data_IF_544878761652
#
_entry.id   IF_544878761652
#
_cell.length_a   1.000
_cell.length_b   1.000
_cell.length_c   1.000
_cell.angle_alpha   90.00
_cell.angle_beta   90.00
_cell.angle_gamma   90.00
#
_symmetry.space_group_name_H-M   'P 1'
#
loop_
_entity.id
_entity.type
_entity.pdbx_description
1 polymer ?
#
# COMPACT_ATOMS: atom_id res chain seq x y z
N UNK A 1 8.28 -24.83 7.01
CA UNK A 1 8.52 -23.83 8.48
C UNK A 1 8.40 -22.21 8.77
N UNK A 2 7.72 -21.42 8.23
CA UNK A 2 7.82 -19.75 8.35
C UNK A 2 7.98 -20.11 9.95
N UNK A 3 7.12 -20.28 11.07
CA UNK A 3 7.00 -20.56 12.26
C UNK A 3 7.86 -20.40 13.49
N UNK A 4 9.30 -21.17 13.13
CA UNK A 4 9.92 -21.48 13.72
C UNK A 4 11.22 -20.30 14.11
N UNK A 5 11.59 -19.46 15.50
CA UNK A 5 11.90 -18.30 15.75
C UNK A 5 13.34 -18.44 15.52
N UNK A 6 14.09 -17.60 15.47
CA UNK A 6 15.47 -17.72 15.31
C UNK A 6 16.39 -18.75 16.89
N UNK A 7 15.42 -18.24 17.91
CA UNK A 7 16.12 -18.75 19.21
C UNK A 7 15.44 -20.50 18.74
N UNK A 8 14.29 -21.03 18.49
CA UNK A 8 13.75 -22.34 18.34
C UNK A 8 14.90 -22.78 17.36
N UNK A 9 14.77 -22.89 16.20
CA UNK A 9 16.17 -23.16 14.91
C UNK A 9 17.25 -23.03 15.27
N UNK A 10 17.90 -21.94 16.79
CA UNK A 10 19.35 -21.73 17.14
C UNK A 10 19.32 -22.94 18.22
N UNK A 11 18.68 -23.55 19.11
CA UNK A 11 18.00 -24.71 19.82
C UNK A 11 17.93 -25.75 19.06
N UNK A 12 17.53 -26.07 17.77
CA UNK A 12 17.42 -27.14 17.46
C UNK A 12 18.90 -27.78 16.66
N UNK A 13 19.20 -26.64 16.28
CA UNK A 13 20.68 -26.17 15.42
C UNK A 13 22.07 -26.53 16.47
N UNK A 14 21.90 -27.05 17.77
CA UNK A 14 22.61 -27.55 18.94
C UNK A 14 22.50 -28.85 19.20
N UNK A 15 21.31 -29.56 18.77
CA UNK A 15 20.91 -31.31 19.06
C UNK A 15 21.60 -32.05 18.13
N UNK A 16 22.09 -31.67 16.76
CA UNK A 16 22.90 -32.83 16.18
C UNK A 16 23.63 -31.99 15.09
N UNK A 17 24.18 -32.33 14.02
CA UNK A 17 25.07 -32.05 13.07
C UNK A 17 24.80 -31.90 11.76
N UNK A 18 23.41 -32.86 11.24
CA UNK A 18 22.39 -32.74 10.42
C UNK A 18 21.45 -31.45 10.62
N UNK A 19 20.88 -31.25 11.80
CA UNK A 19 20.15 -30.36 12.01
C UNK A 19 20.59 -28.97 12.24
N UNK A 20 21.98 -28.76 12.79
CA UNK A 20 22.86 -27.61 12.28
C UNK A 20 22.78 -27.39 11.26
N UNK A 21 23.48 -28.28 10.32
CA UNK A 21 23.22 -27.99 8.71
C UNK A 21 22.35 -27.33 8.02
N UNK A 22 20.38 -28.07 8.74
CA UNK A 22 19.67 -27.71 7.79
C UNK A 22 19.32 -26.11 8.79
N UNK A 23 19.61 -25.70 9.78
CA UNK A 23 19.05 -24.66 10.78
C UNK A 23 20.10 -23.19 9.65
N UNK A 24 21.46 -23.37 9.10
CA UNK A 24 21.99 -22.80 8.92
C UNK A 24 21.37 -22.40 7.32
N UNK A 25 21.04 -23.56 6.59
CA UNK A 25 20.63 -23.44 5.23
C UNK A 25 19.04 -22.69 5.21
N UNK A 26 18.47 -22.75 6.57
CA UNK A 26 16.96 -22.25 6.77
C UNK A 26 17.62 -20.77 6.75
N UNK A 27 18.46 -20.37 7.43
CA UNK A 27 18.64 -18.94 7.97
C UNK A 27 19.20 -18.02 6.38
N UNK A 28 20.03 -19.24 5.63
CA UNK A 28 20.76 -18.58 4.45
C UNK A 28 19.92 -18.09 3.31
N UNK A 29 18.76 -18.84 3.73
CA UNK A 29 17.27 -18.89 2.41
C UNK A 29 16.73 -17.78 3.08
N UNK A 30 16.11 -17.19 4.19
CA UNK A 30 15.60 -16.59 4.72
C UNK A 30 16.40 -15.11 4.53
N UNK A 31 17.66 -15.17 4.64
CA UNK A 31 18.44 -14.15 4.96
C UNK A 31 18.81 -13.56 3.23
N UNK A 32 18.49 -14.44 2.19
CA UNK A 32 18.87 -14.62 0.88
C UNK A 32 17.45 -13.46 -0.13
N UNK A 33 15.99 -14.01 0.67
CA UNK A 33 15.06 -13.26 0.32
C UNK A 33 13.77 -13.32 1.25
N UNK A 34 13.74 -12.50 1.94
CA UNK A 34 12.55 -12.21 3.15
C UNK A 34 11.59 -11.95 2.43
N UNK A 35 11.00 -11.88 1.12
CA UNK A 35 9.66 -12.57 0.72
C UNK A 35 9.62 -13.85 0.35
N UNK A 36 10.30 -14.92 0.45
CA UNK A 36 9.84 -16.46 0.12
C UNK A 36 9.80 -16.15 -1.67
N UNK A 37 10.03 -15.74 -2.24
CA UNK A 37 9.58 -15.74 -3.58
C UNK A 37 8.46 -15.77 -4.04
N UNK A 38 7.47 -14.77 -2.63
CA UNK A 38 5.67 -13.89 -3.14
C UNK A 38 6.02 -12.95 -3.49
N UNK A 39 7.33 -11.92 -3.58
CA UNK A 39 7.36 -10.81 -4.76
C UNK A 39 8.21 -11.03 -6.23
N UNK A 40 8.02 -10.28 -6.80
CA UNK A 40 8.74 -10.81 -8.42
C UNK A 40 10.51 -10.84 -8.47
N UNK A 41 10.67 -9.91 -7.68
CA UNK A 41 12.62 -9.98 -7.14
C UNK A 41 12.57 -10.29 -6.15
N UNK A 42 14.00 -11.57 -5.46
CA UNK A 42 13.89 -11.76 -4.29
C UNK A 42 14.32 -10.40 -3.18
N UNK A 43 14.37 -10.59 -2.06
CA UNK A 43 15.06 -9.18 -1.55
C UNK A 43 15.86 -9.93 -0.26
N UNK A 44 16.68 -9.83 -0.37
CA UNK A 44 17.74 -10.21 0.03
C UNK A 44 18.22 -9.19 1.38
N UNK A 45 18.44 -9.52 2.88
CA UNK A 45 18.91 -9.26 3.64
C UNK A 45 20.20 -8.85 3.79
N UNK A 46 21.05 -7.88 4.27
CA UNK A 46 22.21 -7.56 4.97
C UNK A 46 22.23 -7.12 6.11
N UNK A 47 23.19 -7.58 6.85
CA UNK A 47 23.90 -7.12 8.48
C UNK A 47 25.12 -7.28 9.03
N UNK A 48 25.76 -6.09 8.97
CA UNK A 48 27.18 -6.56 9.28
C UNK A 48 27.17 -5.80 10.72
N UNK A 49 25.88 -5.23 11.49
CA UNK A 49 25.97 -4.11 12.40
C UNK A 49 26.05 -5.08 13.47
N UNK A 50 25.02 -5.99 14.03
CA UNK A 50 24.91 -7.09 14.76
C UNK A 50 24.66 -8.58 14.40
N UNK A 51 24.75 -9.05 15.88
CA UNK A 51 24.61 -10.67 14.76
C UNK A 51 22.77 -11.15 14.63
N UNK A 52 21.90 -10.31 14.51
CA UNK A 52 20.47 -10.32 13.92
C UNK A 52 20.73 -10.78 12.61
N UNK A 53 20.50 -12.20 12.14
CA UNK A 53 20.51 -12.22 10.74
C UNK A 53 19.62 -11.40 9.80
N UNK A 54 18.25 -11.71 10.62
CA UNK A 54 17.45 -11.06 9.38
C UNK A 54 15.98 -10.56 10.45
N UNK A 55 15.18 -9.71 9.97
CA UNK A 55 13.94 -9.13 10.94
C UNK A 55 13.15 -10.54 10.83
N UNK A 56 12.13 -10.58 12.00
CA UNK A 56 10.92 -11.83 12.00
C UNK A 56 9.87 -11.35 12.09
N UNK A 57 9.04 -11.45 10.88
CA UNK A 57 7.78 -11.23 10.74
C UNK A 57 7.43 -12.26 9.62
N UNK A 58 5.85 -12.25 9.53
CA UNK A 58 5.18 -13.00 8.16
C UNK A 58 4.94 -11.93 7.12
N UNK A 59 5.44 -12.38 6.14
CA UNK A 59 5.28 -11.57 4.58
C UNK A 59 4.30 -11.76 3.89
N UNK A 60 3.83 -10.77 3.99
CA UNK A 60 2.77 -10.92 2.94
C UNK A 60 2.67 -9.31 2.02
N UNK A 61 2.40 -9.48 0.57
CA UNK A 61 3.11 -8.62 -0.46
C UNK A 61 1.23 -7.89 -0.27
N UNK A 62 0.47 -7.73 -0.02
CA UNK A 62 -0.70 -7.23 0.30
C UNK A 62 -1.56 -6.92 1.58
N UNK A 63 -2.00 -5.82 1.74
CA UNK A 63 -2.74 -6.03 3.22
C UNK A 63 -4.08 -6.83 3.26
N UNK A 64 -4.31 -7.67 4.66
CA UNK A 64 -5.00 -8.63 4.93
C UNK A 64 -5.73 -7.68 5.64
N UNK A 65 -7.32 -8.15 5.67
CA UNK A 65 -8.20 -7.69 6.34
C UNK A 65 -8.26 -9.24 7.36
N UNK A 66 -8.42 -8.86 8.90
CA UNK A 66 -8.56 -9.98 10.21
C UNK A 66 -10.17 -9.93 10.40
N UNK A 67 -10.54 -11.20 9.73
CA UNK A 67 -11.21 -11.65 10.63
C UNK A 67 -11.26 -12.74 11.45
N UNK A 68 -11.87 -12.19 12.73
CA UNK A 68 -11.57 -12.61 13.80
C UNK A 68 -12.84 -13.81 14.31
N UNK A 69 -12.71 -14.48 15.20
CA UNK A 69 -11.89 -15.89 14.95
C UNK A 69 -13.26 -16.92 15.12
N UNK A 70 -12.11 -18.57 14.48
CA UNK A 70 -11.10 -19.17 14.74
C UNK A 70 -10.57 -20.02 13.46
N UNK A 71 -9.34 -19.37 12.95
CA UNK A 71 -8.58 -20.34 12.62
C UNK A 71 -8.40 -21.68 13.02
N UNK A 72 -9.56 -22.78 12.29
CA UNK A 72 -10.12 -24.22 12.59
C UNK A 72 -8.37 -24.78 12.15
N UNK A 73 -7.95 -25.52 12.75
CA UNK A 73 -6.84 -26.48 13.00
C UNK A 73 -7.19 -27.49 11.34
N UNK A 74 -6.14 -27.14 10.87
CA UNK A 74 -6.14 -28.56 9.65
C UNK A 74 -6.41 -29.37 9.79
N UNK A 75 -7.97 -29.76 9.30
CA UNK A 75 -8.43 -30.87 9.75
C UNK A 75 -10.04 -30.94 9.42
N UNK A 76 -10.37 -30.26 9.26
CA UNK A 76 -11.90 -30.07 9.12
C UNK A 76 -12.18 -30.20 7.81
N UNK A 77 -13.00 -31.35 7.75
CA UNK A 77 -13.85 -31.72 6.32
C UNK A 77 -15.45 -30.96 6.46
N UNK A 78 -15.19 -29.84 6.09
CA UNK A 78 -16.33 -29.24 5.67
C UNK A 78 -16.31 -28.60 4.13
N UNK A 79 -16.99 -29.51 3.37
CA UNK A 79 -16.85 -28.73 1.69
C UNK A 79 -17.91 -27.75 2.03
N UNK A 80 -17.39 -26.60 1.03
CA UNK A 80 -18.66 -25.61 0.51
C UNK A 80 -19.17 -26.32 -0.97
N UNK A 81 -20.18 -25.99 -1.04
CA UNK A 81 -20.88 -25.96 -2.40
C UNK A 81 -20.10 -25.80 -3.55
N UNK A 82 -19.79 -26.65 -4.27
CA UNK A 82 -19.87 -26.18 -5.69
C UNK A 82 -20.46 -24.76 -6.42
N UNK A 83 -19.80 -23.68 -6.45
CA UNK A 83 -21.17 -22.95 -7.89
C UNK A 83 -20.04 -23.34 -9.31
N UNK A 84 -21.01 -23.10 -10.02
CA UNK A 84 -20.23 -23.57 -11.60
C UNK A 84 -19.96 -22.86 -12.03
N UNK A 85 -19.06 -22.42 -13.08
CA UNK A 85 -18.45 -21.23 -13.83
C UNK A 85 -19.82 -20.93 -14.79
N UNK A 86 -20.22 -19.36 -14.53
CA UNK A 86 -21.28 -19.00 -15.58
C UNK A 86 -19.81 -19.00 -17.08
N UNK A 87 -20.27 -19.15 -18.52
CA UNK A 87 -19.30 -18.76 -19.72
C UNK A 87 -19.59 -17.46 -19.49
N UNK A 88 -18.06 -17.00 -19.26
CA UNK A 88 -18.23 -15.20 -19.74
C UNK A 88 -16.97 -15.76 -21.01
N UNK A 89 -17.65 -15.03 -22.34
CA UNK A 89 -16.66 -15.36 -23.71
C UNK A 89 -15.50 -14.18 -23.09
N UNK A 90 -14.18 -14.54 -24.04
CA UNK A 90 -13.07 -13.73 -23.37
C UNK A 90 -13.63 -12.53 -24.48
N UNK A 91 -12.92 -11.67 -24.32
CA UNK A 91 -12.94 -10.70 -25.54
C UNK A 91 -11.61 -10.84 -26.03
N UNK A 92 -11.64 -10.33 -27.56
CA UNK A 92 -10.72 -10.48 -28.65
C UNK A 92 -9.48 -9.23 -28.11
N UNK A 93 -8.14 -9.69 -28.90
CA UNK A 93 -7.00 -9.02 -28.25
C UNK A 93 -7.35 -7.53 -29.68
N UNK A 94 -7.44 -6.70 -29.18
CA UNK A 94 -7.28 -5.35 -29.96
C UNK A 94 -6.91 -4.46 -29.13
N UNK A 95 -5.49 -3.77 -29.90
CA UNK A 95 -4.79 -3.25 -29.07
C UNK A 95 -5.53 -2.08 -28.20
N UNK A 96 -4.44 -1.32 -27.25
CA UNK A 96 -4.03 -0.41 -26.53
C UNK A 96 -4.95 0.60 -25.60
N UNK A 97 -6.38 0.32 -25.79
CA UNK A 97 -7.04 1.28 -25.17
C UNK A 97 -8.10 0.86 -24.37
N UNK A 98 -8.05 1.05 -23.22
CA UNK A 98 -8.48 0.99 -22.09
C UNK A 98 -10.09 0.65 -22.48
N UNK A 99 -11.50 -0.17 -22.06
CA UNK A 99 -12.59 0.43 -22.99
C UNK A 99 -12.91 1.02 -21.86
N UNK A 100 -12.93 1.05 -20.24
CA UNK A 100 -12.81 2.37 -19.27
C UNK A 100 -13.14 3.47 -19.71
N UNK A 101 -12.12 3.52 -20.67
CA UNK A 101 -12.49 5.27 -21.31
C UNK A 101 -13.85 5.36 -22.29
N UNK A 102 -14.22 4.20 -22.52
CA UNK A 102 -14.98 4.24 -23.33
C UNK A 102 -16.46 3.42 -23.39
N UNK A 103 -16.35 3.17 -22.02
CA UNK A 103 -17.72 2.32 -21.58
C UNK A 103 -18.25 3.33 -20.37
N UNK A 104 -17.94 3.87 -19.87
CA UNK A 104 -18.84 5.16 -19.42
C UNK A 104 -19.48 6.20 -20.42
N UNK A 105 -19.45 5.90 -21.32
CA UNK A 105 -20.26 6.96 -22.37
C UNK A 105 -21.77 6.88 -22.79
N UNK A 106 -21.99 5.48 -22.17
CA UNK A 106 -23.59 5.08 -22.19
C UNK A 106 -23.93 3.32 -21.90
N UNK A 107 -24.70 3.92 -20.89
CA UNK A 107 -25.80 2.32 -21.10
C UNK A 107 -26.73 2.65 -19.34
N UNK A 108 -27.15 3.54 -19.68
CA UNK A 108 -28.59 3.71 -18.45
C UNK A 108 -29.35 2.32 -19.26
N UNK A 109 -29.36 1.03 -18.48
CA UNK A 109 -30.88 0.15 -19.17
C UNK A 109 -31.89 0.51 -18.90
N UNK A 110 -32.79 1.17 -20.08
CA UNK A 110 -33.92 0.80 -20.43
C UNK A 110 -34.58 -0.47 -20.09
N UNK A 111 -35.49 -0.88 -19.74
CA UNK A 111 -36.05 -2.41 -19.35
C UNK A 111 -37.46 -1.66 -19.34
N UNK A 112 -37.92 -1.62 -20.63
CA UNK A 112 -39.62 -1.84 -20.59
C UNK A 112 -40.26 -2.07 -19.99
N UNK A 113 -41.07 -1.64 -19.35
CA UNK A 113 -42.71 -2.53 -19.34
C UNK A 113 -43.49 -1.29 -19.80
N UNK A 114 -44.30 -1.33 -20.97
CA UNK A 114 -45.38 -0.98 -21.58
C UNK A 114 -46.94 -1.29 -20.71
N UNK A 115 -47.38 -0.52 -20.29
CA UNK A 115 -48.87 -0.62 -20.20
C UNK A 115 -49.72 0.31 -20.69
N UNK A 116 -50.62 0.30 -21.36
CA UNK A 116 -51.26 1.95 -21.54
C UNK A 116 -52.16 2.22 -20.52
N UNK A 117 -53.13 3.49 -20.38
CA UNK A 117 -53.87 4.32 -20.19
C UNK A 117 -54.09 5.83 -20.54
N UNK A 118 -54.82 6.57 -21.18
CA UNK A 118 -55.61 7.63 -21.74
C UNK A 118 -55.82 8.73 -20.95
N UNK A 119 -55.20 9.88 -21.34
CA UNK A 119 -56.29 11.39 -21.04
C UNK A 119 -55.91 12.25 -20.10
N UNK A 120 -55.33 13.22 -20.18
CA UNK A 120 -55.54 14.56 -20.18
C UNK A 120 -55.13 15.68 -19.92
N UNK A 121 -55.91 16.81 -20.29
CA UNK A 121 -54.31 18.31 -20.57
C UNK A 121 -54.52 18.75 -19.11
N UNK A 122 -53.07 19.25 -19.18
CA UNK A 122 -53.01 21.05 -19.02
C UNK A 122 -51.83 21.68 -19.02
N UNK A 123 -51.38 22.34 -19.85
CA UNK A 123 -49.73 23.37 -19.99
C UNK A 123 -49.50 23.95 -18.72
N UNK A 124 -48.34 23.47 -18.36
CA UNK A 124 -47.92 24.48 -17.07
C UNK A 124 -46.91 24.35 -16.83
N UNK A 125 -45.81 25.20 -16.84
CA UNK A 125 -44.84 25.89 -17.33
C UNK A 125 -43.83 25.16 -16.41
N UNK A 126 -42.70 24.72 -17.73
CA UNK A 126 -41.68 23.95 -16.92
C UNK A 126 -40.38 24.91 -16.29
N UNK A 127 -40.49 24.37 -15.14
CA UNK A 127 -38.95 25.17 -14.06
C UNK A 127 -37.87 25.69 -14.77
N UNK A 128 -36.73 25.81 -14.61
CA UNK A 128 -35.64 25.42 -15.43
C UNK A 128 -35.13 25.03 -14.61
N UNK A 129 -34.37 23.80 -15.54
CA UNK A 129 -33.55 22.57 -14.86
C UNK A 129 -32.56 23.17 -14.26
N UNK A 130 -32.61 22.97 -12.64
CA UNK A 130 -31.78 22.89 -12.07
C UNK A 130 -30.61 22.28 -12.21
N UNK A 131 -29.24 23.31 -12.04
CA UNK A 131 -27.50 23.07 -12.80
C UNK A 131 -27.12 22.14 -11.29
N UNK A 132 -27.50 20.63 -11.58
CA UNK A 132 -26.62 19.82 -10.64
C UNK A 132 -26.09 18.70 -11.81
N UNK A 133 -25.03 19.56 -12.28
CA UNK A 133 -23.84 18.41 -12.55
C UNK A 133 -23.77 17.92 -11.79
N UNK A 134 -24.22 16.00 -12.43
CA UNK A 134 -23.86 15.49 -11.92
C UNK A 134 -22.39 14.97 -12.17
N UNK A 135 -21.47 15.14 -11.10
CA UNK A 135 -20.33 14.61 -11.87
C UNK A 135 -20.17 13.43 -11.85
N UNK A 136 -19.41 12.88 -13.11
CA UNK A 136 -19.47 11.80 -13.15
C UNK A 136 -18.16 11.38 -12.30
N UNK A 137 -18.45 10.16 -12.19
CA UNK A 137 -17.50 9.47 -11.26
C UNK A 137 -16.14 9.02 -12.18
N UNK A 138 -14.74 9.66 -11.15
CA UNK A 138 -13.18 9.96 -11.91
C UNK A 138 -13.31 8.31 -12.63
N UNK A 139 -12.55 8.69 -13.40
CA UNK A 139 -12.56 7.55 -14.87
C UNK A 139 -11.39 7.00 -13.83
N UNK A 140 -11.09 5.87 -14.30
CA UNK A 140 -9.51 4.69 -13.62
C UNK A 140 -8.61 5.49 -14.89
N UNK A 141 -7.27 5.51 -14.81
CA UNK A 141 -6.42 6.07 -14.83
C UNK A 141 -5.90 7.99 -14.64
N UNK A 142 -7.13 8.36 -13.64
CA UNK A 142 -7.08 9.74 -13.12
C UNK A 142 -6.92 9.73 -11.91
N UNK A 143 -6.85 11.06 -10.97
CA UNK A 143 -6.47 11.20 -9.99
C UNK A 143 -7.86 11.53 -9.32
N UNK A 144 -8.52 11.64 -8.04
CA UNK A 144 -10.07 12.05 -7.46
C UNK A 144 -9.82 13.50 -7.98
N UNK A 145 -9.27 14.16 -8.48
CA UNK A 145 -9.30 15.65 -8.14
C UNK A 145 -9.83 15.90 -10.07
N UNK A 146 -9.47 15.11 -10.97
CA UNK A 146 -9.84 14.41 -12.22
C UNK A 146 -8.37 14.88 -13.45
N UNK A 147 -7.43 15.06 -13.04
CA UNK A 147 -6.58 15.11 -13.67
C UNK A 147 -6.13 13.60 -13.92
N UNK A 148 -5.03 13.29 -15.70
CA UNK A 148 -4.49 12.14 -15.53
C UNK A 148 -3.39 11.71 -13.90
N UNK A 149 -3.19 10.13 -13.51
CA UNK A 149 -2.60 10.02 -12.42
C UNK A 149 -1.36 9.50 -13.20
N UNK A 150 -1.01 8.91 -14.83
CA UNK A 150 -0.01 8.60 -15.07
C UNK A 150 0.01 8.55 -16.35
N UNK A 151 1.28 9.14 -16.74
CA UNK A 151 1.76 9.05 -18.04
C UNK A 151 2.30 7.74 -18.96
N UNK A 152 3.05 7.87 -20.01
CA UNK A 152 2.72 7.01 -21.04
C UNK A 152 3.58 5.41 -20.82
N UNK A 153 4.18 5.82 -19.68
CA UNK A 153 5.30 4.75 -19.37
C UNK A 153 4.88 4.34 -17.61
N UNK A 154 3.56 4.40 -17.41
CA UNK A 154 2.95 3.47 -16.23
C UNK A 154 3.57 4.55 -15.10
N UNK A 155 4.03 5.86 -15.13
CA UNK A 155 4.70 6.45 -14.26
C UNK A 155 4.14 7.56 -13.39
N UNK A 156 4.01 7.85 -12.15
CA UNK A 156 3.19 9.18 -11.61
C UNK A 156 3.39 10.60 -12.56
N UNK A 157 2.61 10.52 -13.39
CA UNK A 157 2.58 12.31 -13.70
C UNK A 157 2.36 13.43 -13.11
N UNK A 158 1.76 13.81 -11.80
CA UNK A 158 1.09 14.84 -11.11
C UNK A 158 2.45 14.54 -9.78
N UNK A 159 3.49 14.43 -10.00
CA UNK A 159 4.49 14.64 -8.96
C UNK A 159 4.75 16.36 -8.47
N UNK A 160 4.06 17.47 -9.11
CA UNK A 160 4.69 18.48 -9.69
C UNK A 160 3.11 19.66 -9.13
N UNK A 161 2.24 19.54 -8.22
CA UNK A 161 1.28 20.16 -8.34
C UNK A 161 1.18 20.79 -6.52
N UNK A 162 2.58 22.06 -7.30
CA UNK A 162 2.35 23.04 -6.38
C UNK A 162 2.48 24.18 -7.10
N UNK A 163 1.21 24.93 -7.38
CA UNK A 163 1.07 26.02 -8.24
C UNK A 163 1.90 26.91 -7.69
N UNK A 164 2.75 27.71 -8.00
CA UNK A 164 3.48 28.95 -7.95
C UNK A 164 4.14 28.90 -6.63
N UNK A 165 5.43 28.37 -6.84
CA UNK A 165 6.72 28.89 -6.45
C UNK A 165 7.63 27.81 -6.56
N UNK A 166 9.01 27.64 -6.96
CA UNK A 166 9.69 26.60 -6.56
C UNK A 166 9.74 26.00 -5.33
N UNK A 167 9.42 26.37 -4.49
CA UNK A 167 9.32 26.46 -2.56
C UNK A 167 8.50 25.38 -2.93
N UNK A 168 8.86 23.88 -2.20
CA UNK A 168 8.18 22.68 -1.89
C UNK A 168 7.59 23.35 -0.55
N UNK A 169 6.11 23.19 -0.45
CA UNK A 169 4.74 23.52 0.37
C UNK A 169 4.95 22.09 0.84
N UNK A 170 5.10 21.59 2.00
CA UNK A 170 4.72 19.86 2.02
C UNK A 170 3.20 20.21 2.35
N UNK A 171 2.20 19.88 1.23
CA UNK A 171 0.65 19.66 1.08
C UNK A 171 0.50 18.05 1.43
N UNK A 172 -0.01 18.19 3.26
CA UNK A 172 -0.52 16.94 3.85
C UNK A 172 -1.59 16.16 3.22
N UNK A 173 -1.58 16.25 1.65
CA UNK A 173 -2.65 15.63 0.94
C UNK A 173 -1.81 14.52 0.60
N UNK A 174 -2.18 13.18 0.62
CA UNK A 174 -1.82 12.13 -0.53
C UNK A 174 -2.56 12.15 -1.22
N UNK A 175 -1.80 12.00 -3.25
CA UNK A 175 -2.71 12.45 -4.06
C UNK A 175 -3.53 10.70 -4.10
N UNK A 176 -4.26 11.04 -4.82
CA UNK A 176 -5.66 9.65 -4.75
C UNK A 176 -5.92 9.56 -6.07
N UNK A 177 -5.59 8.37 -6.30
CA UNK A 177 -5.34 7.53 -7.60
C UNK A 177 -6.72 6.17 -7.97
N UNK A 178 -7.01 6.25 -9.09
CA UNK A 178 -8.76 5.56 -9.32
C UNK A 178 -7.90 4.88 -10.42
N UNK A 179 -7.28 3.28 -10.03
CA UNK A 179 -6.95 2.45 -11.36
C UNK A 179 -7.91 1.64 -11.71
N UNK A 180 -7.66 1.01 -12.92
CA UNK A 180 -9.54 -0.40 -12.86
C UNK A 180 -8.71 -1.30 -12.24
N UNK A 181 -10.05 -1.79 -11.70
CA UNK A 181 -10.40 -3.05 -10.73
C UNK A 181 -10.92 -3.87 -11.65
N UNK A 182 -11.43 -5.04 -10.67
CA UNK A 182 -12.01 -6.03 -10.87
C UNK A 182 -13.42 -5.64 -11.76
N UNK A 183 -13.84 -5.01 -11.06
CA UNK A 183 -15.26 -4.32 -12.05
C UNK A 183 -15.08 -3.79 -13.42
N UNK A 184 -13.68 -3.83 -13.73
CA UNK A 184 -13.64 -2.93 -15.47
C UNK A 184 -13.09 -4.60 -16.77
N UNK A 185 -14.17 -4.18 -17.38
CA UNK A 185 -13.82 -4.94 -18.77
C UNK A 185 -12.56 -5.01 -19.28
N UNK A 186 -11.72 -4.69 -18.89
CA UNK A 186 -10.27 -4.23 -19.57
C UNK A 186 -9.42 -5.22 -19.28
N UNK A 187 -8.16 -5.88 -20.20
CA UNK A 187 -7.06 -7.00 -19.73
C UNK A 187 -6.51 -6.52 -18.55
N UNK A 188 -6.10 -7.48 -18.00
CA UNK A 188 -5.12 -7.55 -17.16
C UNK A 188 -3.63 -6.70 -17.60
N UNK A 189 -3.28 -6.46 -18.61
CA UNK A 189 -2.06 -5.84 -18.90
C UNK A 189 -2.49 -4.18 -19.37
N UNK A 190 -3.66 -3.61 -18.78
CA UNK A 190 -4.20 -2.39 -19.15
C UNK A 190 -3.18 -1.28 -18.23
N UNK A 191 -2.92 -0.34 -18.86
CA UNK A 191 -1.66 0.67 -18.59
C UNK A 191 -2.14 1.30 -17.12
N UNK A 192 -3.75 1.32 -16.80
CA UNK A 192 -4.00 1.91 -15.34
C UNK A 192 -4.33 1.06 -14.15
N UNK A 193 -3.02 -0.09 -14.51
CA UNK A 193 -3.40 -1.31 -13.41
C UNK A 193 -1.86 -1.51 -12.63
N UNK A 194 -1.36 -0.44 -12.29
CA UNK A 194 0.27 0.01 -12.32
C UNK A 194 0.68 -0.73 -10.74
N UNK A 195 -0.22 -0.35 -9.83
CA UNK A 195 0.11 -0.39 -8.14
C UNK A 195 -0.23 -1.99 -8.01
N UNK A 196 -1.04 -2.88 -8.43
CA UNK A 196 -1.37 -4.14 -8.18
C UNK A 196 -1.03 -5.59 -8.37
N UNK A 197 0.55 -5.21 -8.33
CA UNK A 197 1.18 -6.26 -9.12
C UNK A 197 2.81 -6.31 -7.70
N UNK A 198 2.91 -5.85 -6.58
CA UNK A 198 3.26 -6.02 -5.28
C UNK A 198 4.52 -4.97 -5.43
N UNK A 199 5.74 -5.58 -5.46
CA UNK A 199 6.83 -4.85 -5.08
C UNK A 199 7.25 -4.79 -6.75
N UNK A 200 7.55 -3.60 -7.57
CA UNK A 200 7.84 -3.45 -8.85
C UNK A 200 9.54 -3.11 -9.11
N UNK A 201 10.44 -3.24 -8.19
CA UNK A 201 11.94 -2.60 -8.12
C UNK A 201 12.23 -3.81 -7.43
N UNK A 202 13.67 -3.52 -7.45
CA UNK A 202 14.74 -4.43 -6.57
C UNK A 202 15.51 -3.66 -5.72
N UNK A 203 15.07 -4.32 -4.12
CA UNK A 203 15.46 -3.04 -2.94
C UNK A 203 16.29 -4.38 -2.36
N UNK A 204 16.99 -4.12 -0.92
CA UNK A 204 17.47 -4.96 -0.16
C UNK A 204 17.38 -4.09 1.17
N UNK A 205 17.32 -4.98 2.17
CA UNK A 205 17.04 -4.66 3.36
C UNK A 205 18.48 -4.20 4.35
N UNK A 206 18.63 -3.53 4.69
CA UNK A 206 20.11 -3.49 5.42
C UNK A 206 19.95 -2.58 6.40
N UNK A 207 21.03 -3.51 7.64
CA UNK A 207 20.44 -3.13 8.81
C UNK A 207 21.86 -1.94 9.35
N UNK A 208 21.27 -0.43 9.55
CA UNK A 208 21.96 1.07 9.65
C UNK A 208 21.88 0.89 10.68
N UNK A 209 23.20 1.19 11.89
CA UNK A 209 23.70 1.47 13.29
C UNK A 209 22.81 2.30 14.03
N UNK A 210 22.05 3.28 13.68
CA UNK A 210 21.45 4.27 14.24
C UNK A 210 19.60 4.45 14.14
N UNK A 211 19.55 3.93 12.87
CA UNK A 211 17.58 4.19 12.02
C UNK A 211 17.15 1.97 12.87
N UNK A 212 18.69 1.65 12.92
CA UNK A 212 17.54 -0.20 12.67
C UNK A 212 17.50 -0.62 11.27
N UNK A 213 16.66 -1.10 11.08
CA UNK A 213 16.56 -1.88 9.96
C UNK A 213 16.06 -0.51 8.43
N UNK A 214 16.81 -0.55 7.52
CA UNK A 214 16.65 0.37 6.18
C UNK A 214 16.26 -0.33 5.10
N UNK A 215 15.69 0.50 3.59
CA UNK A 215 14.96 -0.24 2.54
C UNK A 215 16.06 0.37 1.31
N UNK A 216 16.63 -0.27 0.66
CA UNK A 216 17.89 0.24 0.17
C UNK A 216 16.82 -0.33 -1.35
N UNK A 217 17.46 1.14 -2.34
CA UNK A 217 17.13 0.65 -4.11
C UNK A 217 18.73 -0.49 -4.40
N UNK A 218 18.20 -1.22 -5.24
CA UNK A 218 19.09 -1.84 -5.54
C UNK A 218 19.90 -2.22 -7.45
N UNK A 219 19.09 -1.05 -7.98
CA UNK A 219 18.33 -0.60 -9.08
C UNK A 219 18.65 0.85 -9.54
N UNK A 220 18.96 1.27 -9.89
CA UNK A 220 18.06 3.04 -10.37
C UNK A 220 16.98 2.79 -10.60
N UNK A 221 16.24 4.01 -9.91
CA UNK A 221 14.74 4.24 -10.05
C UNK A 221 14.37 5.46 -10.38
N UNK A 222 13.45 5.40 -11.83
CA UNK A 222 13.28 6.65 -12.08
C UNK A 222 12.38 7.11 -11.83
N UNK A 223 12.06 8.63 -11.46
CA UNK A 223 11.32 9.58 -11.29
C UNK A 223 9.45 9.02 -11.50
N UNK A 224 8.83 8.76 -10.77
CA UNK A 224 7.50 8.79 -11.20
C UNK A 224 7.11 6.92 -10.94
N UNK A 225 8.16 6.18 -11.04
CA UNK A 225 7.83 4.79 -10.64
C UNK A 225 7.77 4.06 -9.73
N UNK A 226 6.10 3.61 -9.56
CA UNK A 226 5.74 2.66 -8.79
C UNK A 226 6.60 1.65 -8.17
N UNK A 227 6.72 1.81 -6.72
CA UNK A 227 7.95 0.75 -6.21
C UNK A 227 6.86 -0.17 -5.10
N UNK A 228 5.81 0.02 -4.40
CA UNK A 228 5.03 -0.88 -3.76
C UNK A 228 4.26 -0.38 -2.82
N UNK A 229 3.07 -1.54 -2.59
CA UNK A 229 2.21 -0.88 -1.30
C UNK A 229 3.05 -1.06 0.00
N UNK A 230 2.41 -0.28 0.73
CA UNK A 230 2.58 -0.52 1.99
C UNK A 230 1.58 -1.68 2.64
N UNK A 231 2.14 -2.78 2.90
CA UNK A 231 1.11 -3.64 3.17
C UNK A 231 1.34 -4.21 4.54
N UNK A 232 -0.14 -4.80 5.30
CA UNK A 232 0.35 -5.54 6.75
C UNK A 232 -1.45 -5.53 6.78
N UNK A 233 -1.69 -5.67 8.04
CA UNK A 233 -3.11 -6.18 8.63
C UNK A 233 -3.99 -4.80 8.80
N UNK A 234 -4.87 -4.31 8.01
CA UNK A 234 -6.06 -3.73 7.89
C UNK A 234 -6.70 -3.85 9.52
N UNK A 235 -6.73 -2.54 10.10
CA UNK A 235 -7.27 -2.70 11.48
C UNK A 235 -7.89 -1.15 11.15
N UNK A 236 -9.33 -2.09 12.29
CA UNK A 236 -10.34 -0.70 12.74
C UNK A 236 -9.55 0.04 13.85
N UNK A 237 -9.98 1.49 14.21
CA UNK A 237 -9.63 2.18 15.35
C UNK A 237 -9.16 1.27 16.32
N UNK A 238 -10.30 0.62 16.87
CA UNK A 238 -10.44 -0.04 18.21
C UNK A 238 -9.31 -0.95 18.25
N UNK A 239 -9.08 -1.76 17.53
CA UNK A 239 -8.08 -2.72 17.58
C UNK A 239 -6.86 -1.59 17.14
N UNK A 240 -6.57 -0.95 16.40
CA UNK A 240 -5.28 -0.13 16.62
C UNK A 240 -4.83 0.10 18.06
N UNK A 241 -5.98 1.08 18.61
CA UNK A 241 -5.85 1.63 19.89
C UNK A 241 -5.12 0.70 20.65
N UNK A 242 -5.85 -0.55 20.93
CA UNK A 242 -6.04 -1.77 21.25
C UNK A 242 -4.11 -2.52 21.64
N UNK A 243 -4.16 -2.37 20.12
CA UNK A 243 -2.73 -2.80 19.80
C UNK A 243 -1.76 -1.66 20.50
N UNK A 244 -1.54 -0.15 20.31
CA UNK A 244 -0.36 0.88 20.28
C UNK A 244 -0.44 0.30 22.37
N UNK A 245 -1.46 0.20 22.74
CA UNK A 245 -1.39 -0.09 24.02
C UNK A 245 -0.09 -1.48 24.72
N UNK A 246 -0.81 -2.22 23.86
CA UNK A 246 -0.07 -3.50 23.94
C UNK A 246 1.50 -3.47 23.23
N UNK A 247 1.92 -2.71 22.63
CA UNK A 247 3.45 -1.96 21.96
C UNK A 247 3.84 -0.72 23.14
N UNK A 248 2.70 -0.14 23.34
CA UNK A 248 3.83 0.33 24.57
C UNK A 248 4.09 -0.18 26.09
N UNK A 249 3.62 -1.45 26.50
CA UNK A 249 4.41 -2.37 27.65
C UNK A 249 5.13 -2.68 26.83
N UNK A 250 5.34 -3.71 25.87
CA UNK A 250 6.40 -4.36 25.05
C UNK A 250 7.57 -3.20 24.94
N UNK A 251 7.47 -2.08 24.85
CA UNK A 251 8.59 -1.34 24.55
C UNK A 251 9.23 -1.23 26.32
N UNK A 252 8.66 -1.19 26.87
CA UNK A 252 8.64 -0.97 28.46
C UNK A 252 9.66 -1.84 28.46
N UNK A 253 9.75 -3.54 27.87
CA UNK A 253 10.12 -4.42 28.39
C UNK A 253 11.43 -5.13 27.56
N UNK A 254 10.96 -4.90 26.24
CA UNK A 254 11.74 -5.25 24.85
C UNK A 254 12.55 -3.68 24.28
N UNK A 255 13.36 -3.67 24.59
CA UNK A 255 14.23 -1.80 24.27
C UNK A 255 14.25 -2.10 22.79
N UNK A 256 14.43 -3.22 21.52
CA UNK A 256 14.59 -3.03 20.24
C UNK A 256 13.36 -3.40 19.79
N UNK A 257 12.00 -3.42 20.91
CA UNK A 257 10.93 -3.83 19.91
C UNK A 257 10.08 -2.22 19.09
N UNK A 258 10.14 -2.13 18.06
CA UNK A 258 9.68 -1.22 17.31
C UNK A 258 8.60 -1.39 16.36
N UNK A 259 7.31 -1.17 16.88
CA UNK A 259 6.25 -0.89 16.19
C UNK A 259 6.33 -0.71 14.56
N UNK A 260 5.50 -1.53 13.72
CA UNK A 260 5.22 -0.71 12.02
C UNK A 260 3.94 -0.28 11.94
N UNK A 261 3.33 0.50 12.92
CA UNK A 261 2.23 0.86 12.67
C UNK A 261 1.90 2.08 11.48
N UNK A 262 1.30 2.16 10.65
CA UNK A 262 0.82 3.48 9.79
C UNK A 262 -0.75 3.75 9.54
N UNK A 263 -0.81 4.83 9.57
CA UNK A 263 -1.77 5.68 10.14
C UNK A 263 -2.11 6.82 9.24
N UNK A 264 -3.11 6.78 7.94
CA UNK A 264 -3.26 7.59 6.98
C UNK A 264 -4.63 8.22 7.25
N UNK A 265 -4.94 9.95 7.10
CA UNK A 265 -5.90 10.50 6.52
C UNK A 265 -6.09 11.10 5.79
N UNK A 266 -6.70 10.77 4.76
CA UNK A 266 -6.79 11.34 3.24
C UNK A 266 -8.51 12.62 4.02
N UNK A 267 -8.67 13.37 3.49
CA UNK A 267 -9.35 14.08 3.35
C UNK A 267 -10.15 14.40 2.19
N UNK A 268 -11.40 13.92 1.99
CA UNK A 268 -12.15 14.19 0.85
C UNK A 268 -12.29 15.52 -0.10
N UNK A 269 -12.09 15.67 -1.51
CA UNK A 269 -12.24 16.89 -1.73
C UNK A 269 -13.51 17.57 -1.55
N UNK A 270 -14.84 17.19 -1.03
CA UNK A 270 -15.92 17.91 -0.39
C UNK A 270 -15.27 18.64 0.99
N UNK A 271 -14.45 18.84 1.35
CA UNK A 271 -14.04 19.12 2.99
C UNK A 271 -14.25 18.30 4.44
N UNK A 272 -15.56 17.29 4.03
CA UNK A 272 -16.67 17.46 5.03
C UNK A 272 -16.18 15.49 5.50
N UNK A 273 -15.41 14.68 4.95
CA UNK A 273 -14.97 13.53 5.00
C UNK A 273 -13.47 13.72 5.21
N UNK A 274 -13.06 13.10 6.55
CA UNK A 274 -11.64 12.19 6.25
C UNK A 274 -11.75 10.64 6.37
N UNK A 275 -11.21 9.91 5.83
CA UNK A 275 -10.96 8.54 5.56
C UNK A 275 -9.95 8.21 6.38
N UNK A 276 -9.91 7.32 7.82
CA UNK A 276 -8.80 6.63 8.39
C UNK A 276 -8.47 5.36 7.46
N UNK A 277 -7.24 5.01 6.92
CA UNK A 277 -6.68 3.58 6.92
C UNK A 277 -5.39 3.52 7.53
N UNK A 278 -5.53 2.57 8.48
CA UNK A 278 -5.26 1.55 9.70
C UNK A 278 -4.01 0.48 8.89
N UNK A 279 -3.34 0.47 8.63
CA UNK A 279 -2.29 -0.76 8.29
C UNK A 279 -0.70 -1.15 9.46
N UNK A 280 -1.43 -1.78 10.09
CA UNK A 280 -0.53 -2.61 11.41
C UNK A 280 0.43 -3.63 10.65
N UNK A 281 1.89 -3.30 10.40
CA UNK A 281 3.19 -3.93 9.12
C UNK A 281 3.96 -4.83 10.76
N UNK A 282 3.61 -4.36 11.53
CA UNK A 282 4.77 -5.07 12.88
C UNK A 282 4.62 -6.56 13.12
N UNK A 283 3.81 -7.54 12.73
CA UNK A 283 3.54 -9.14 12.81
C UNK A 283 3.46 -9.60 11.12
N UNK A 284 2.42 -8.95 10.57
CA UNK A 284 2.44 -9.10 9.13
C UNK A 284 2.61 -7.94 8.20
N UNK A 285 3.52 -8.08 6.93
CA UNK A 285 3.30 -6.86 6.09
C UNK A 285 4.60 -7.68 4.97
N UNK A 286 4.89 -6.48 4.11
CA UNK A 286 6.24 -6.76 3.28
C UNK A 286 7.08 -5.59 3.94
N UNK A 287 7.85 -5.40 2.30
CA UNK A 287 9.14 -4.64 2.73
C UNK A 287 8.91 -2.88 3.07
N UNK A 288 7.75 -2.73 2.69
CA UNK A 288 7.88 -1.24 3.03
C UNK A 288 7.81 -0.68 4.28
N UNK A 289 7.38 -1.86 4.97
CA UNK A 289 7.50 -1.67 6.77
C UNK A 289 8.90 -1.27 7.01
N UNK A 290 10.31 -1.21 6.33
CA UNK A 290 11.62 -0.79 6.86
C UNK A 290 12.00 0.77 5.92
N UNK A 291 11.06 0.87 5.40
CA UNK A 291 11.68 2.01 5.27
C UNK A 291 11.44 3.13 6.10
N UNK A 292 12.65 4.22 5.89
CA UNK A 292 12.71 5.06 6.76
C UNK A 292 12.05 6.54 7.15
N UNK A 293 11.97 7.20 8.18
CA UNK A 293 11.60 8.89 8.03
C UNK A 293 12.63 9.82 7.01
N UNK A 294 12.24 10.62 6.56
CA UNK A 294 13.27 11.81 5.85
C UNK A 294 12.46 12.99 6.41
N UNK A 295 13.25 14.15 7.11
CA UNK A 295 12.52 15.39 7.47
C UNK A 295 12.22 16.47 6.31
N UNK A 296 12.98 15.99 5.41
CA UNK A 296 12.68 16.85 3.58
C UNK A 296 11.39 16.16 2.98
N UNK A 297 10.98 15.23 3.44
CA UNK A 297 10.20 14.50 2.68
C UNK A 297 10.47 13.39 2.59
N UNK A 298 11.96 13.04 2.30
CA UNK A 298 12.28 11.61 1.35
C UNK A 298 12.33 11.75 -0.38
N UNK A 299 12.52 10.61 -0.92
CA UNK A 299 12.58 10.21 -1.95
C UNK A 299 11.83 9.30 -2.45
N UNK A 300 10.64 9.32 -1.84
CA UNK A 300 9.47 8.54 -1.71
C UNK A 300 8.26 9.20 -1.71
N UNK A 301 7.18 9.25 -2.68
CA UNK A 301 5.71 9.98 -3.06
C UNK A 301 4.57 8.97 -2.32
N UNK A 302 4.07 9.33 -0.98
CA UNK A 302 2.55 8.49 -0.60
C UNK A 302 1.65 8.69 -1.09
N UNK A 303 1.09 8.18 -2.17
CA UNK A 303 -0.36 8.09 -2.32
C UNK A 303 -1.42 6.90 -1.95
N UNK A 304 -2.77 7.33 -1.99
CA UNK A 304 -3.92 6.05 -1.91
C UNK A 304 -4.28 5.59 -3.38
N UNK A 305 -4.06 4.91 -3.60
CA UNK A 305 -4.44 3.66 -4.66
C UNK A 305 -6.10 3.20 -4.28
N UNK A 306 -7.39 3.65 -5.47
CA UNK A 306 -8.80 2.85 -5.32
C UNK A 306 -8.79 1.95 -6.85
N UNK A 307 -8.95 0.83 -6.50
CA UNK A 307 -9.33 0.06 -7.23
C UNK A 307 -10.67 -0.23 -7.76
N UNK A 308 -11.42 0.02 -8.44
CA UNK A 308 -13.09 0.01 -9.33
C UNK A 308 -13.10 -1.49 -9.02
N UNK A 309 -14.35 -1.46 -7.82
CA UNK A 309 -14.99 -2.77 -7.87
C UNK A 309 -14.13 -3.37 -6.44
N UNK A 310 -13.04 -2.62 -6.24
CA UNK A 310 -12.42 -2.78 -4.40
C UNK A 310 -13.16 -1.74 -3.48
N UNK A 311 -13.65 -2.11 -2.17
CA UNK A 311 -13.88 -0.77 -1.38
C UNK A 311 -12.77 -0.66 -0.54
N UNK A 312 -11.45 -1.44 -0.26
CA UNK A 312 -10.57 -1.03 -0.03
C UNK A 312 -9.90 -0.58 -0.57
N UNK A 313 -9.02 0.93 0.04
CA UNK A 313 -8.25 1.69 -0.58
C UNK A 313 -6.76 1.47 -0.25
N UNK A 314 -5.32 0.96 -0.75
CA UNK A 314 -4.09 0.87 -0.29
C UNK A 314 -3.17 1.72 -0.63
N UNK A 315 -2.67 2.16 0.50
CA UNK A 315 -1.24 3.27 0.39
C UNK A 315 0.12 2.57 -0.44
N UNK A 316 0.71 3.21 -1.00
CA UNK A 316 1.00 3.00 -2.43
C UNK A 316 2.56 4.01 -2.56
N UNK A 317 3.46 4.15 -3.13
CA UNK A 317 4.67 4.69 -2.85
C UNK A 317 4.90 4.86 -4.25
N UNK A 318 5.58 5.73 -4.73
CA UNK A 318 6.17 6.20 -5.90
C UNK A 318 7.45 6.66 -5.96
N UNK A 319 8.11 6.77 -6.52
CA UNK A 319 9.74 7.70 -6.54
C UNK A 319 9.24 9.19 -6.70
N UNK A 320 9.64 10.11 -5.84
CA UNK A 320 9.55 11.39 -5.95
C UNK A 320 10.46 11.78 -6.98
N UNK A 321 11.64 11.34 -6.73
CA UNK A 321 12.84 11.81 -7.89
C UNK A 321 13.50 10.67 -8.57
N UNK A 322 14.19 10.87 -8.95
CA UNK A 322 15.33 9.82 -9.56
C UNK A 322 16.19 8.95 -8.51
N UNK A 323 15.91 8.06 -8.09
CA UNK A 323 16.28 7.52 -7.33
C UNK A 323 17.66 6.21 -7.50
N UNK A 324 19.12 6.33 -6.61
CA UNK A 324 20.26 5.95 -7.31
C UNK A 324 20.15 4.55 -7.00
N UNK A 325 21.30 3.68 -7.66
CA UNK A 325 21.49 2.44 -6.51
C UNK A 325 22.06 2.82 -5.23
N UNK A 326 21.81 1.71 -4.06
CA UNK A 326 22.45 1.68 -2.73
C UNK A 326 21.45 3.39 -1.96
N UNK A 327 21.16 3.94 -2.70
CA UNK A 327 20.23 5.07 -2.09
C UNK A 327 19.10 4.65 -0.84
N UNK A 328 19.12 5.29 0.11
CA UNK A 328 18.05 4.55 1.28
C UNK A 328 16.74 5.45 0.83
N UNK A 329 16.05 4.46 0.72
CA UNK A 329 13.97 4.86 0.29
C UNK A 329 13.60 5.26 1.22
N UNK A 330 13.15 6.85 1.71
CA UNK A 330 12.56 7.34 2.57
C UNK A 330 11.42 8.07 1.77
N UNK A 331 10.45 8.52 3.57
CA UNK A 331 9.60 9.55 2.94
C UNK A 331 9.21 10.20 4.34
N UNK A 332 8.00 11.29 4.52
CA UNK A 332 7.92 11.64 5.48
C UNK A 332 6.97 11.21 6.64
N UNK A 333 7.06 10.99 7.98
CA UNK A 333 5.86 10.16 8.42
C UNK A 333 4.78 10.76 9.11
N UNK A 334 5.02 12.88 9.00
CA UNK A 334 4.12 13.05 9.01
C UNK A 334 4.70 14.50 9.90
N UNK A 335 4.30 15.27 10.54
CA UNK A 335 4.55 16.35 11.43
C UNK A 335 5.28 16.52 12.30
N UNK A 336 5.96 16.91 13.34
CA UNK A 336 6.56 16.50 14.38
C UNK A 336 5.72 17.33 15.16
N UNK A 337 4.92 16.48 16.45
CA UNK A 337 4.04 17.57 17.34
C UNK A 337 4.42 16.82 18.65
N UNK A 338 4.56 17.69 19.80
CA UNK A 338 4.95 17.76 21.22
C UNK A 338 5.77 16.34 21.24
N UNK A 339 6.81 15.58 21.23
CA UNK A 339 7.52 14.81 22.01
C UNK A 339 8.49 14.86 21.61
N UNK A 340 9.46 14.69 22.02
CA UNK A 340 11.17 14.54 22.29
C UNK A 340 12.06 13.03 22.41
N UNK A 341 10.67 12.27 22.24
CA UNK A 341 11.56 10.85 22.72
C UNK A 341 12.68 10.27 21.51
N UNK A 342 12.22 10.17 20.56
CA UNK A 342 13.31 9.49 19.56
C UNK A 342 13.49 10.59 18.83
N UNK A 343 14.75 10.22 18.97
CA UNK A 343 16.23 11.48 17.88
C UNK A 343 15.77 10.61 16.32
N UNK A 344 16.16 11.78 15.43
CA UNK A 344 15.49 11.71 13.96
C UNK A 344 17.19 11.95 13.93
N UNK A 345 17.74 10.63 12.95
CA UNK A 345 18.41 10.19 12.45
C UNK A 345 18.75 10.17 10.63
N UNK A 346 17.53 10.95 10.34
CA UNK A 346 17.56 11.25 8.77
C UNK A 346 18.98 11.89 8.11
N UNK A 347 19.58 12.79 8.48
CA UNK A 347 20.78 13.66 8.42
C UNK A 347 20.75 14.34 7.29
N UNK A 348 19.39 14.78 7.22
CA UNK A 348 19.53 15.82 6.30
C UNK A 348 19.31 17.42 6.95
N UNK A 349 19.62 18.43 6.09
CA UNK A 349 19.78 19.49 6.16
C UNK A 349 18.33 20.15 6.86
N UNK A 350 17.57 19.68 6.70
CA UNK A 350 16.33 20.19 7.30
C UNK A 350 15.75 18.85 8.64
N UNK A 351 16.79 18.72 9.00
CA UNK A 351 16.34 17.11 10.17
C UNK A 351 15.61 18.40 11.24
N UNK A 352 14.43 17.69 11.71
CA UNK A 352 13.63 18.58 13.00
C UNK A 352 14.76 18.01 14.16
N UNK A 353 15.59 17.11 14.03
CA UNK A 353 15.75 16.38 15.47
C UNK A 353 15.24 15.43 16.24
N UNK A 354 13.93 15.05 15.95
CA UNK A 354 13.45 14.20 16.51
C UNK A 354 12.29 13.51 15.44
N UNK A 355 11.99 12.15 15.86
CA UNK A 355 10.89 11.41 15.20
C UNK A 355 9.18 12.23 15.10
N UNK A 356 9.09 12.21 13.66
CA UNK A 356 7.51 12.32 14.34
C UNK A 356 6.54 11.67 15.18
N UNK A 357 5.83 12.57 16.28
CA UNK A 357 4.98 11.89 16.90
C UNK A 357 3.16 12.30 16.95
N UNK A 358 2.30 11.52 16.85
CA UNK A 358 1.04 12.16 16.43
C UNK A 358 0.43 11.42 18.11
N UNK A 359 0.40 12.18 19.28
CA UNK A 359 -0.91 11.90 20.79
C UNK A 359 -2.39 11.16 19.84
N UNK A 360 -2.59 9.83 20.02
CA UNK A 360 -3.56 9.21 19.40
C UNK A 360 -5.00 9.17 20.13
#
# INVERSE_FOLDING_TARGET
MPWLHLKDLASLGRTCRALAATAASLNLLRANDIARGLERFPVPVFNIVDHVLYPLFSYSPFSILRSSPPLLPWGSLSRPPHKTPSNARPPSPSADICPCVASNSGQILESNSATNHSQLCMEADSPPISKRQREMPPLCGHLLEGELAYDGDSRLHCLSMSSKSDEWVPSNEFLSIIECGPACGCSLRCKYRVTQHGLSVKVAVLKDHLKGWSLRAMDFIPKGAFVFQYAGELLTTMEAQSRQRLYDELRKTQAEFAPSLMVVREHLPSGNLCLRLIIDATHVGNVARFVNHSCDGGNLQPCIARLSGSPIPKLVFFARCDIGEGDELTFSYGDVHGCETHPCFCKTAACKGFLPFEET
#
